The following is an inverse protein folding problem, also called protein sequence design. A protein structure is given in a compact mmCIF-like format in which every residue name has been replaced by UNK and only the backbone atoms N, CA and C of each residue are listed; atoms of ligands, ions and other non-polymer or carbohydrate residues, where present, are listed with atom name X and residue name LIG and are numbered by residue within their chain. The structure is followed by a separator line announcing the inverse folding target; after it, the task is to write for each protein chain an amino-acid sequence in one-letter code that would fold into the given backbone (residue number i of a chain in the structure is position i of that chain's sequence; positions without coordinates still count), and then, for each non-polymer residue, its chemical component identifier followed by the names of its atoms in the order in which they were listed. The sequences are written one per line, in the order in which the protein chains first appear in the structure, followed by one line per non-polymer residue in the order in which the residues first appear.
data_IF_061064037389
#
_entry.id   IF_061064037389
#
_cell.length_a   1.000
_cell.length_b   1.000
_cell.length_c   1.000
_cell.angle_alpha   90.00
_cell.angle_beta   90.00
_cell.angle_gamma   90.00
#
_symmetry.space_group_name_H-M   'P 1'
#
loop_
_entity.id
_entity.type
_entity.pdbx_description
1 polymer ?
#
# COMPACT_ATOMS: atom_id res chain seq x y z
N UNK A 1 15.81 -4.57 2.94
CA UNK A 1 16.26 -3.97 1.87
C UNK A 1 15.50 -2.85 1.61
N UNK A 2 16.62 -1.37 1.73
CA UNK A 2 15.95 -0.21 1.80
C UNK A 2 15.12 0.40 -0.17
N UNK A 3 14.06 0.72 0.25
CA UNK A 3 13.34 0.89 -1.35
C UNK A 3 14.33 2.18 -1.99
N UNK A 4 15.41 2.81 -1.52
CA UNK A 4 16.35 3.77 -1.50
C UNK A 4 17.00 3.00 -3.04
N UNK A 5 17.91 1.64 -2.60
CA UNK A 5 18.63 0.88 -3.19
C UNK A 5 17.77 0.29 -4.45
N UNK A 6 16.36 -0.10 -4.70
CA UNK A 6 15.83 -0.41 -5.77
C UNK A 6 15.30 0.87 -6.26
N UNK A 7 15.52 1.81 -6.19
CA UNK A 7 15.03 3.39 -6.77
C UNK A 7 15.66 3.24 -8.22
N UNK A 8 16.74 2.90 -8.62
CA UNK A 8 17.06 2.41 -10.48
C UNK A 8 16.09 1.90 -11.29
N UNK A 9 15.50 1.08 -10.55
CA UNK A 9 14.79 -0.32 -11.19
C UNK A 9 13.47 0.39 -11.30
N UNK A 10 12.85 1.41 -10.44
CA UNK A 10 11.47 1.66 -10.75
C UNK A 10 11.17 2.94 -10.80
N UNK A 11 12.54 3.93 -11.17
CA UNK A 11 12.43 4.95 -11.53
C UNK A 11 11.61 5.49 -12.56
N UNK A 12 11.91 4.55 -13.55
CA UNK A 12 11.06 5.11 -14.77
C UNK A 12 9.29 4.71 -14.67
N UNK A 13 9.15 4.27 -13.45
CA UNK A 13 7.68 4.19 -12.81
C UNK A 13 6.96 4.94 -12.08
N UNK A 14 8.06 5.39 -10.75
CA UNK A 14 7.27 6.66 -10.34
C UNK A 14 8.18 7.46 -10.35
N UNK A 15 8.03 8.82 -9.24
CA UNK A 15 8.48 10.15 -9.31
C UNK A 15 9.18 9.42 -8.04
N UNK A 16 10.37 10.30 -7.78
CA UNK A 16 10.73 10.26 -6.40
C UNK A 16 10.23 10.62 -5.61
N UNK A 17 9.90 9.50 -4.47
CA UNK A 17 9.11 9.94 -2.99
C UNK A 17 10.17 11.27 -2.29
N UNK A 18 9.69 12.09 -2.11
CA UNK A 18 10.42 13.58 -0.89
C UNK A 18 10.92 12.97 -0.17
N UNK A 19 10.89 11.56 0.72
CA UNK A 19 11.23 11.20 1.96
C UNK A 19 11.56 9.42 1.47
N UNK A 20 12.95 9.18 1.63
CA UNK A 20 12.79 8.09 1.91
C UNK A 20 13.09 7.15 3.56
N UNK A 21 12.32 6.84 3.41
CA UNK A 21 12.36 6.58 4.95
C UNK A 21 11.54 4.89 5.29
N UNK A 22 12.71 4.27 6.00
CA UNK A 22 12.23 2.86 6.72
C UNK A 22 11.21 2.73 7.58
N UNK A 23 10.63 3.81 8.43
CA UNK A 23 9.60 4.14 8.77
C UNK A 23 8.25 4.34 8.38
N UNK A 24 8.27 3.76 6.93
CA UNK A 24 7.05 3.46 6.26
C UNK A 24 6.27 2.47 6.58
N UNK A 25 6.72 1.35 7.07
CA UNK A 25 6.14 0.30 7.84
C UNK A 25 4.98 0.56 9.17
N UNK A 26 4.59 -0.24 9.17
CA UNK A 26 3.62 -0.23 10.18
C UNK A 26 3.70 -0.43 11.77
N UNK A 27 3.49 0.21 12.52
CA UNK A 27 2.96 1.64 12.75
C UNK A 27 3.73 2.66 12.02
N UNK A 28 3.22 3.63 11.16
CA UNK A 28 3.77 4.47 10.30
C UNK A 28 4.11 5.75 11.37
N UNK A 29 5.23 5.93 11.87
CA UNK A 29 5.36 7.32 12.47
C UNK A 29 5.09 8.61 11.76
N UNK A 30 4.15 9.44 11.85
CA UNK A 30 3.22 10.31 11.43
C UNK A 30 4.96 11.71 10.81
N UNK A 31 5.47 11.72 12.15
CA UNK A 31 6.54 12.88 12.29
C UNK A 31 7.59 12.20 11.63
N UNK A 32 8.17 11.20 11.41
CA UNK A 32 9.06 10.40 10.81
C UNK A 32 8.78 10.88 9.04
N UNK A 33 7.42 12.01 8.53
CA UNK A 33 7.32 11.85 7.18
C UNK A 33 7.20 12.92 6.70
N UNK A 34 7.39 13.72 5.43
CA UNK A 34 7.32 14.63 4.66
C UNK A 34 5.65 14.97 4.45
N UNK A 35 5.14 15.72 4.20
CA UNK A 35 3.81 16.01 3.51
C UNK A 35 3.94 16.78 2.41
N UNK A 36 3.11 16.91 1.49
CA UNK A 36 2.67 17.99 0.30
C UNK A 36 1.56 18.00 0.13
N UNK A 37 1.22 19.20 -0.17
CA UNK A 37 -0.23 20.07 -0.83
C UNK A 37 -0.70 18.98 -1.85
N UNK A 38 -1.95 18.67 -1.70
CA UNK A 38 -2.40 18.00 -2.93
C UNK A 38 -3.64 18.70 -3.79
N UNK A 39 -3.68 18.69 -4.98
CA UNK A 39 -4.78 19.59 -5.62
C UNK A 39 -5.79 18.47 -5.58
N UNK A 40 -5.33 17.42 -5.96
CA UNK A 40 -5.62 15.78 -6.09
C UNK A 40 -5.97 15.12 -5.12
N UNK A 41 -6.88 13.89 -5.27
CA UNK A 41 -6.80 12.74 -4.03
C UNK A 41 -5.61 12.34 -3.96
N UNK A 42 -5.48 11.85 -2.53
CA UNK A 42 -4.31 11.23 -1.58
C UNK A 42 -4.63 10.03 -2.45
N UNK A 43 -3.02 9.34 -2.57
CA UNK A 43 -3.15 7.36 -2.94
C UNK A 43 -2.03 6.89 -1.87
N UNK A 44 -2.11 5.68 -1.74
CA UNK A 44 -1.01 4.97 -0.85
C UNK A 44 -1.54 3.65 -1.99
N UNK A 45 0.18 2.87 -2.38
CA UNK A 45 0.03 1.84 -3.18
C UNK A 45 0.92 1.08 -2.29
N UNK A 46 0.47 -0.27 -2.20
CA UNK A 46 1.42 -1.28 -1.34
C UNK A 46 1.93 -2.39 -2.11
N UNK A 47 3.01 -2.62 -2.32
CA UNK A 47 3.58 -3.79 -2.97
C UNK A 47 4.17 -5.14 -2.13
N UNK A 48 3.81 -6.19 -1.84
CA UNK A 48 4.24 -6.95 -1.42
C UNK A 48 5.91 -7.44 -2.08
N UNK A 49 6.69 -7.37 -0.57
CA UNK A 49 8.05 -7.30 -0.95
C UNK A 49 8.48 -9.15 -0.73
N UNK A 50 9.18 -9.67 -1.67
CA UNK A 50 9.65 -10.88 -1.78
C UNK A 50 11.07 -10.98 -1.23
N UNK A 51 12.13 -12.16 -0.50
CA UNK A 51 13.48 -12.28 -0.71
C UNK A 51 13.78 -13.65 -0.56
N UNK A 52 14.12 -14.43 -1.74
CA UNK A 52 14.27 -15.26 -1.78
C UNK A 52 12.88 -16.56 -1.95
N UNK A 53 12.04 -16.20 -2.22
CA UNK A 53 10.60 -16.49 -2.27
C UNK A 53 10.07 -16.10 -1.20
N UNK A 54 10.51 -15.86 -0.40
CA UNK A 54 9.82 -15.52 1.20
C UNK A 54 9.27 -13.84 0.99
N UNK A 55 8.20 -14.18 1.97
CA UNK A 55 7.44 -12.85 2.08
C UNK A 55 8.28 -11.69 3.08
N UNK A 56 8.67 -10.87 2.82
CA UNK A 56 9.51 -10.23 3.42
C UNK A 56 9.01 -9.04 3.52
N UNK A 57 7.67 -8.95 4.04
CA UNK A 57 6.82 -7.54 3.95
C UNK A 57 6.05 -6.71 3.25
N UNK A 58 5.95 -5.40 3.33
CA UNK A 58 5.42 -4.68 2.32
C UNK A 58 5.84 -3.16 2.06
N UNK A 59 6.18 -2.85 1.12
CA UNK A 59 6.89 -1.53 0.73
C UNK A 59 5.50 -0.98 0.08
N UNK A 60 5.76 0.72 0.76
CA UNK A 60 4.77 1.87 0.79
C UNK A 60 5.30 2.71 -0.12
N UNK A 61 4.44 3.35 -1.13
CA UNK A 61 4.22 4.23 -2.24
C UNK A 61 2.93 5.51 -1.67
N UNK A 62 3.19 6.29 -1.43
CA UNK A 62 2.28 7.52 -1.30
C UNK A 62 2.57 8.97 -2.06
N UNK A 63 1.43 9.68 -2.23
CA UNK A 63 1.49 11.05 -1.89
C UNK A 63 -0.16 11.74 -3.18
N UNK A 64 0.27 12.50 -3.59
CA UNK A 64 -0.71 13.09 -4.48
C UNK A 64 -0.89 12.04 -5.81
N UNK A 65 -2.51 11.84 -6.08
CA UNK A 65 -2.48 10.49 -7.51
C UNK A 65 -2.01 11.04 -9.19
N UNK A 66 -1.77 12.42 -8.94
CA UNK A 66 -1.09 12.80 -10.09
C UNK A 66 -0.01 12.97 -10.03
N UNK A 67 1.17 12.78 -8.80
CA UNK A 67 2.60 12.88 -8.71
C UNK A 67 3.28 11.55 -8.69
N UNK A 68 2.66 10.62 -8.36
CA UNK A 68 3.22 8.96 -8.32
C UNK A 68 3.59 8.64 -9.29
N UNK A 69 2.59 8.02 -10.58
CA UNK A 69 3.21 7.40 -11.91
C UNK A 69 3.75 8.43 -12.42
N UNK A 70 4.93 8.43 -13.04
CA UNK A 70 5.35 9.01 -14.36
C UNK A 70 4.51 9.01 -15.45
N UNK A 71 4.16 8.06 -16.24
CA UNK A 71 2.97 8.07 -17.42
C UNK A 71 1.64 8.10 -16.63
N UNK A 72 1.40 8.57 -15.73
CA UNK A 72 -0.05 8.19 -15.06
C UNK A 72 -0.52 7.09 -15.13
N UNK A 73 -1.76 7.06 -14.29
CA UNK A 73 -2.58 5.62 -13.72
C UNK A 73 -3.28 5.71 -14.79
N UNK A 74 -4.30 4.79 -15.17
CA UNK A 74 -5.03 4.34 -15.71
C UNK A 74 -6.28 5.02 -15.26
N UNK A 75 -6.90 5.80 -16.51
CA UNK A 75 -7.60 6.83 -15.78
C UNK A 75 -9.38 6.70 -15.49
N UNK A 76 -9.83 5.18 -16.53
CA UNK A 76 -10.85 4.72 -16.03
C UNK A 76 -11.10 3.29 -14.61
N UNK A 77 -9.91 2.84 -14.07
CA UNK A 77 -9.11 2.33 -13.31
C UNK A 77 -9.45 3.37 -11.99
N UNK A 78 -8.88 4.27 -12.20
CA UNK A 78 -8.69 4.97 -10.70
C UNK A 78 -9.84 6.07 -10.63
N UNK A 79 -11.03 6.13 -11.63
CA UNK A 79 -11.88 7.01 -11.42
C UNK A 79 -13.08 6.14 -10.64
N UNK A 80 -12.95 4.72 -11.48
CA UNK A 80 -14.03 3.73 -10.66
C UNK A 80 -13.84 3.45 -9.20
N UNK A 81 -11.96 3.86 -8.54
CA UNK A 81 -11.98 3.20 -7.14
C UNK A 81 -12.00 4.50 -6.47
N UNK A 82 -12.07 5.60 -7.51
CA UNK A 82 -11.96 7.21 -6.61
C UNK A 82 -13.63 7.29 -6.69
N UNK A 83 -14.14 6.90 -7.50
CA UNK A 83 -15.93 7.23 -7.16
C UNK A 83 -16.90 6.61 -6.14
N UNK A 84 -16.54 5.43 -5.13
CA UNK A 84 -16.91 5.08 -4.19
C UNK A 84 -16.53 6.08 -3.17
N UNK A 85 -15.84 7.06 -3.10
CA UNK A 85 -15.96 8.13 -2.12
C UNK A 85 -15.29 7.52 -0.55
N UNK A 86 -15.03 6.25 -0.79
CA UNK A 86 -14.27 5.57 0.48
C UNK A 86 -12.69 4.88 0.84
N UNK A 87 -12.26 5.01 1.58
CA UNK A 87 -10.76 4.64 2.00
C UNK A 87 -10.88 3.08 1.57
N UNK A 88 -11.50 2.78 0.35
CA UNK A 88 -11.38 1.82 0.00
C UNK A 88 -10.10 1.16 -0.50
N UNK A 89 -9.40 0.02 -0.50
CA UNK A 89 -8.50 -0.66 -1.30
C UNK A 89 -8.78 -1.39 -1.98
N UNK A 90 -8.11 -1.31 -3.23
CA UNK A 90 -8.38 -2.31 -4.20
C UNK A 90 -6.70 -2.98 -4.53
N UNK A 91 -7.25 -4.40 -5.07
CA UNK A 91 -6.18 -5.31 -5.54
C UNK A 91 -6.47 -5.12 -7.22
N UNK A 92 -5.29 -4.54 -7.89
CA UNK A 92 -5.46 -4.99 -8.99
C UNK A 92 -4.14 -4.97 -9.56
N UNK A 93 -4.04 -5.47 -10.78
CA UNK A 93 -2.87 -5.80 -11.87
C UNK A 93 -2.25 -4.27 -12.05
N UNK A 94 -0.66 -4.68 -12.06
CA UNK A 94 -0.44 -3.61 -12.11
C UNK A 94 -0.55 -3.31 -13.68
N UNK A 95 -0.46 -3.99 -14.20
CA UNK A 95 -1.19 -3.63 -16.44
C UNK A 95 -2.17 -2.79 -16.12
N UNK A 96 -2.97 -2.82 -15.25
CA UNK A 96 -4.06 -2.42 -15.46
C UNK A 96 -4.13 -1.01 -14.35
N UNK A 97 -3.23 -0.88 -13.68
CA UNK A 97 -3.21 0.62 -12.88
C UNK A 97 -2.09 1.62 -13.56
N UNK A 98 -1.34 0.94 -14.28
CA UNK A 98 -0.42 1.80 -14.46
C UNK A 98 -0.52 2.49 -15.92
N UNK A 99 -0.26 3.30 -16.73
CA UNK A 99 -0.18 3.50 -17.83
C UNK A 99 0.78 3.22 -19.01
N UNK A 100 1.13 2.33 -19.82
CA UNK A 100 1.88 1.71 -20.39
C UNK A 100 2.76 0.60 -19.96
N UNK A 101 2.34 0.06 -19.11
CA UNK A 101 3.10 -1.27 -18.81
C UNK A 101 2.08 -2.84 -18.69
N UNK A 102 2.11 -3.08 -19.75
CA UNK A 102 0.76 -4.08 -20.28
C UNK A 102 1.91 -5.39 -19.65
N UNK A 103 3.21 -5.61 -19.68
CA UNK A 103 3.55 -6.83 -19.24
C UNK A 103 3.96 -7.18 -18.01
N UNK A 104 3.24 -6.30 -16.72
CA UNK A 104 2.96 -7.01 -15.20
C UNK A 104 2.13 -7.03 -14.94
N UNK A 105 1.62 -8.82 -14.62
CA UNK A 105 0.90 -9.75 -14.41
C UNK A 105 0.65 -9.67 -13.05
N UNK A 106 1.44 -9.18 -12.08
CA UNK A 106 1.80 -8.96 -10.66
C UNK A 106 0.56 -8.17 -9.86
N UNK A 107 -0.21 -8.25 -8.82
CA UNK A 107 -0.98 -7.74 -8.34
C UNK A 107 -0.31 -6.45 -7.18
N UNK A 108 -0.82 -5.00 -7.38
CA UNK A 108 -0.90 -4.12 -6.78
C UNK A 108 -1.74 -3.97 -5.99
N UNK A 109 -1.81 -3.23 -4.24
CA UNK A 109 -2.82 -2.83 -3.84
C UNK A 109 -2.16 -1.28 -3.63
N UNK A 110 -3.48 -0.71 -4.29
CA UNK A 110 -3.91 0.82 -4.49
C UNK A 110 -5.34 0.76 -2.92
N UNK A 111 -5.23 2.25 -2.26
CA UNK A 111 -6.28 2.58 -2.14
C UNK A 111 -6.33 4.30 -2.06
N UNK A 112 -7.41 5.41 -2.58
CA UNK A 112 -7.44 6.64 -2.72
C UNK A 112 -8.54 7.08 -1.88
N UNK A 113 -8.03 7.87 -1.56
CA UNK A 113 -8.68 9.08 -0.33
C UNK A 113 -8.81 10.20 -0.24
N UNK A 114 -9.80 10.85 -0.05
CA UNK A 114 -9.59 12.63 0.17
C UNK A 114 -9.48 13.22 1.60
N UNK A 115 -8.99 14.26 2.12
CA UNK A 115 -8.46 15.12 2.84
C UNK A 115 -7.49 14.88 3.58
N UNK A 116 -7.24 15.66 4.33
CA UNK A 116 -5.88 15.86 4.71
C UNK A 116 -5.37 14.74 5.37
N UNK A 117 -3.94 14.67 5.15
CA UNK A 117 -3.13 13.19 5.88
C UNK A 117 -3.74 12.02 5.53
N UNK A 118 -5.16 11.69 4.91
CA UNK A 118 -5.88 10.67 4.64
C UNK A 118 -5.02 9.09 3.79
N UNK A 119 -4.17 9.16 3.57
CA UNK A 119 -3.25 8.08 3.28
C UNK A 119 -2.11 7.84 4.18
N UNK A 120 -2.15 7.95 5.52
CA UNK A 120 -1.66 8.10 6.37
C UNK A 120 -2.09 6.66 6.67
N UNK A 121 -1.12 5.94 7.99
CA UNK A 121 -1.54 4.69 8.82
C UNK A 121 -2.64 3.67 8.92
N UNK A 122 -3.76 4.90 8.43
CA UNK A 122 -5.17 4.58 8.82
C UNK A 122 -5.67 3.99 7.27
N UNK A 123 -5.43 4.56 6.47
CA UNK A 123 -5.78 4.09 4.77
C UNK A 123 -4.89 2.74 4.82
N UNK A 124 -3.68 2.66 5.42
CA UNK A 124 -3.02 1.61 5.01
C UNK A 124 -3.01 0.39 5.58
N UNK A 125 -3.89 0.65 7.08
CA UNK A 125 -4.30 -0.97 7.66
C UNK A 125 -5.65 -1.28 7.30
N UNK A 126 -6.45 -0.55 6.67
CA UNK A 126 -7.97 -1.05 6.27
C UNK A 126 -8.00 -1.89 4.71
N UNK A 127 -7.06 -1.91 4.64
CA UNK A 127 -6.40 -2.17 2.91
C UNK A 127 -5.53 -3.16 2.38
N UNK A 128 -4.26 -2.45 2.47
CA UNK A 128 -2.97 -3.40 2.01
C UNK A 128 -3.09 -4.44 3.47
N UNK A 129 -3.39 -4.27 4.86
CA UNK A 129 -3.30 -5.74 6.09
C UNK A 129 -4.81 -5.95 5.92
N UNK A 130 -5.57 -5.79 5.06
CA UNK A 130 -7.16 -6.54 4.94
C UNK A 130 -7.23 -8.30 4.90
N UNK A 131 -7.27 -9.12 6.04
CA UNK A 131 -7.48 -10.24 6.74
C UNK A 131 -6.90 -11.16 7.02
N UNK A 132 -5.07 -11.02 6.75
CA UNK A 132 -4.51 -11.72 7.27
C UNK A 132 -3.82 -11.92 8.23
N UNK A 133 -3.73 -10.15 8.87
CA UNK A 133 -3.51 -9.99 10.49
C UNK A 133 -4.26 -10.48 11.56
N UNK A 134 -5.70 -10.32 11.06
CA UNK A 134 -6.86 -10.77 12.27
C UNK A 134 -7.17 -11.89 12.05
N UNK A 135 -6.99 -12.63 10.73
CA UNK A 135 -6.99 -14.00 10.76
C UNK A 135 -6.39 -15.09 12.11
N UNK A 136 -4.94 -14.52 11.79
CA UNK A 136 -4.25 -15.38 12.32
C UNK A 136 -3.75 -15.21 14.31
N UNK A 137 -4.51 -13.79 14.78
CA UNK A 137 -4.71 -13.44 15.97
C UNK A 137 -5.82 -13.99 16.05
N UNK A 138 -6.99 -14.25 15.41
CA UNK A 138 -8.39 -14.96 16.44
C UNK A 138 -8.49 -16.54 16.20
N UNK A 139 -7.26 -16.79 14.79
CA UNK A 139 -6.89 -18.25 15.36
C UNK A 139 -6.02 -18.84 16.11
N UNK A 140 -5.12 -17.64 17.07
CA UNK A 140 -3.81 -17.89 17.75
C UNK A 140 -5.22 -17.89 19.10
N UNK A 141 -5.77 -16.90 19.37
CA UNK A 141 -6.84 -16.42 20.41
C UNK A 141 -7.98 -18.13 20.53
N UNK A 142 -8.13 -18.55 19.55
CA UNK A 142 -9.30 -19.68 19.45
C UNK A 142 -8.13 -20.96 20.53
N UNK A 143 -7.26 -21.39 19.14
CA UNK A 143 -6.56 -21.95 19.54
C UNK A 143 -5.94 -22.34 21.50
N UNK A 144 -5.40 -21.09 21.94
CA UNK A 144 -5.13 -21.20 23.24
C UNK A 144 -6.39 -21.26 23.98
N UNK A 145 -7.61 -20.55 23.58
CA UNK A 145 -8.77 -20.93 24.54
C UNK A 145 -9.22 -22.26 24.55
N UNK A 146 -9.03 -23.48 23.42
CA UNK A 146 -8.81 -24.75 23.46
C UNK A 146 -7.84 -26.02 23.90
N UNK A 147 -6.59 -25.21 23.73
CA UNK A 147 -5.61 -25.86 24.81
C UNK A 147 -5.52 -25.61 26.49
N UNK A 148 -6.42 -24.39 26.66
CA UNK A 148 -6.39 -24.09 28.02
C UNK A 148 -7.61 -24.64 28.98
N UNK A 149 -8.84 -24.96 27.65
CA UNK A 149 -9.85 -25.97 28.20
C UNK A 149 -9.50 -27.34 28.45
N UNK A 150 -9.07 -27.96 27.36
CA UNK A 150 -8.10 -29.45 27.30
C UNK A 150 -7.41 -29.82 28.61
N UNK A 151 -6.68 -28.91 29.37
CA UNK A 151 -5.46 -28.44 30.85
C UNK A 151 -6.55 -28.45 31.65
N UNK A 152 -7.48 -28.42 32.26
CA UNK A 152 -8.25 -28.11 33.62
C UNK A 152 -9.68 -29.38 32.97
#
# INVERSE_FOLDING_TARGET
MDFKQKWNFISDIYYPPMNFTDACGEPMRESSIATVPCSSACAIICEASYIGGQFAGYNYIRGCIGKIARYGFNNLTIYKMGAERRAICHRVARSQLFRGHAYMEDQVTICICYGDRCNSNRAARSGCCSRVCTQFKNLMVLYLIVFFRLNQ
#
